data_IF_536986904799
#
_entry.id   IF_536986904799
#
_cell.length_a   1.000
_cell.length_b   1.000
_cell.length_c   1.000
_cell.angle_alpha   90.00
_cell.angle_beta   90.00
_cell.angle_gamma   90.00
#
_symmetry.space_group_name_H-M   'P 1'
#
loop_
_entity.id
_entity.type
_entity.pdbx_description
1 polymer ?
#
# COMPACT_ATOMS: atom_id res chain seq x y z
N UNK A 1 -27.49 -37.26 -39.68
CA UNK A 1 -26.41 -36.50 -38.55
C UNK A 1 -26.45 -35.18 -38.34
N UNK A 2 -25.90 -34.10 -39.83
CA UNK A 2 -26.10 -32.61 -39.72
C UNK A 2 -26.80 -31.66 -39.42
N UNK A 3 -28.44 -32.40 -38.94
CA UNK A 3 -29.31 -31.43 -38.26
C UNK A 3 -29.47 -31.34 -36.47
N UNK A 4 -28.99 -32.67 -36.06
CA UNK A 4 -28.36 -32.87 -34.39
C UNK A 4 -27.26 -31.97 -34.35
N UNK A 5 -26.21 -31.72 -35.14
CA UNK A 5 -25.02 -30.75 -34.45
C UNK A 5 -25.74 -29.34 -34.64
N UNK A 6 -26.41 -28.78 -35.30
CA UNK A 6 -26.74 -27.22 -35.22
C UNK A 6 -27.70 -27.24 -34.14
N UNK A 7 -28.36 -27.85 -34.12
CA UNK A 7 -29.71 -27.76 -32.58
C UNK A 7 -28.69 -27.74 -31.18
N UNK A 8 -28.05 -28.56 -31.47
CA UNK A 8 -26.99 -28.72 -30.16
C UNK A 8 -26.26 -27.18 -30.15
N UNK A 9 -25.51 -27.06 -31.17
CA UNK A 9 -24.81 -25.45 -31.17
C UNK A 9 -25.75 -23.99 -30.71
N UNK A 10 -27.27 -24.35 -31.19
CA UNK A 10 -27.81 -23.44 -31.11
C UNK A 10 -28.53 -23.16 -29.49
N UNK A 11 -28.74 -24.08 -28.74
CA UNK A 11 -29.03 -24.58 -27.40
C UNK A 11 -27.48 -24.29 -26.40
N UNK A 12 -26.34 -24.26 -26.60
CA UNK A 12 -25.59 -23.76 -25.95
C UNK A 12 -24.99 -22.37 -26.44
N UNK A 13 -25.38 -21.54 -27.59
CA UNK A 13 -25.35 -20.42 -27.67
C UNK A 13 -26.52 -19.75 -26.97
N UNK A 14 -27.69 -20.64 -27.36
CA UNK A 14 -28.72 -19.71 -26.37
C UNK A 14 -28.58 -19.70 -24.80
N UNK A 15 -27.77 -20.25 -24.14
CA UNK A 15 -27.83 -20.61 -22.85
C UNK A 15 -26.63 -19.68 -22.56
N UNK A 16 -25.69 -19.49 -23.34
CA UNK A 16 -24.91 -18.42 -22.79
C UNK A 16 -25.13 -16.72 -22.99
N UNK A 17 -25.88 -16.36 -23.85
CA UNK A 17 -26.53 -15.13 -24.14
C UNK A 17 -27.60 -15.04 -22.67
N UNK A 18 -28.14 -16.00 -22.38
CA UNK A 18 -29.13 -15.70 -21.06
C UNK A 18 -28.51 -15.43 -20.25
N UNK A 19 -26.97 -16.44 -19.57
CA UNK A 19 -26.57 -15.85 -18.49
C UNK A 19 -25.63 -14.90 -18.74
N UNK A 20 -25.10 -14.64 -19.80
CA UNK A 20 -24.90 -13.19 -19.79
C UNK A 20 -25.47 -11.50 -19.55
N UNK A 21 -26.60 -12.16 -19.97
CA UNK A 21 -27.55 -10.83 -19.41
C UNK A 21 -28.34 -10.72 -18.13
N UNK A 22 -28.39 -12.04 -16.94
CA UNK A 22 -28.66 -12.34 -16.13
C UNK A 22 -27.15 -11.77 -15.19
N UNK A 23 -26.18 -11.79 -15.14
CA UNK A 23 -25.26 -11.25 -14.79
C UNK A 23 -24.83 -9.77 -15.20
N UNK A 24 -25.21 -9.38 -15.82
CA UNK A 24 -25.10 -7.79 -16.03
C UNK A 24 -26.33 -7.30 -15.95
N UNK A 25 -27.47 -8.06 -15.20
CA UNK A 25 -28.46 -6.78 -14.40
C UNK A 25 -28.04 -7.32 -13.42
N UNK A 26 -27.58 -8.54 -12.73
CA UNK A 26 -27.17 -8.46 -11.19
C UNK A 26 -25.82 -7.39 -10.75
N UNK A 27 -24.60 -7.49 -11.97
CA UNK A 27 -23.55 -6.30 -11.67
C UNK A 27 -24.66 -5.03 -11.33
N UNK A 28 -24.71 -5.20 -12.37
CA UNK A 28 -25.87 -3.66 -12.60
C UNK A 28 -26.93 -3.04 -11.38
N UNK A 29 -27.22 -4.23 -10.59
CA UNK A 29 -28.12 -3.97 -9.10
C UNK A 29 -27.01 -3.85 -7.77
N UNK A 30 -25.78 -4.56 -8.11
CA UNK A 30 -24.61 -4.05 -7.62
C UNK A 30 -24.00 -2.40 -7.51
N UNK A 31 -23.46 -2.19 -8.68
CA UNK A 31 -22.99 -0.66 -9.03
C UNK A 31 -24.55 0.39 -8.69
N UNK A 32 -25.59 -0.17 -8.83
CA UNK A 32 -26.70 0.50 -8.61
C UNK A 32 -26.52 1.49 -6.81
N UNK A 33 -26.47 0.18 -6.20
CA UNK A 33 -26.67 0.28 -4.86
C UNK A 33 -25.65 1.02 -4.39
N UNK A 34 -23.57 0.53 -4.74
CA UNK A 34 -22.65 1.51 -4.19
C UNK A 34 -23.00 2.78 -4.58
N UNK A 35 -23.05 2.75 -6.18
CA UNK A 35 -22.89 4.52 -6.41
C UNK A 35 -24.00 5.56 -5.73
N UNK A 36 -25.73 4.79 -5.26
CA UNK A 36 -26.36 5.37 -5.18
C UNK A 36 -26.40 5.65 -3.52
N UNK A 37 -26.27 4.36 -2.42
CA UNK A 37 -26.23 4.21 -1.52
C UNK A 37 -25.21 4.35 -0.76
N UNK A 38 -23.93 3.99 -1.52
CA UNK A 38 -22.67 3.65 -0.99
C UNK A 38 -22.44 4.60 0.44
N UNK A 39 -21.45 3.84 1.12
CA UNK A 39 -20.53 4.46 2.56
C UNK A 39 -19.56 4.69 2.51
N UNK A 40 -18.59 4.07 1.92
CA UNK A 40 -17.21 3.91 1.55
C UNK A 40 -16.29 5.60 1.83
N UNK A 41 -17.25 6.63 1.42
CA UNK A 41 -16.73 7.86 1.42
C UNK A 41 -16.67 8.40 2.97
N UNK A 42 -18.11 8.41 3.15
CA UNK A 42 -18.26 8.69 4.92
C UNK A 42 -17.60 7.79 5.28
N UNK A 43 -17.30 6.56 5.36
CA UNK A 43 -16.27 5.19 6.24
C UNK A 43 -15.04 6.56 6.26
N UNK A 44 -14.59 6.04 5.19
CA UNK A 44 -13.46 6.74 4.72
C UNK A 44 -13.45 8.11 5.53
N UNK A 45 -13.93 8.72 5.39
CA UNK A 45 -14.05 10.21 6.50
C UNK A 45 -13.86 9.97 7.33
N UNK A 46 -14.81 9.01 8.51
CA UNK A 46 -14.55 8.79 10.07
C UNK A 46 -13.20 8.90 10.33
N UNK A 47 -13.12 7.46 9.13
CA UNK A 47 -11.63 6.56 9.40
C UNK A 47 -10.28 7.57 9.85
N UNK A 48 -10.18 8.54 8.77
CA UNK A 48 -9.06 9.54 8.40
C UNK A 48 -8.71 10.42 9.33
N UNK A 49 -10.38 11.24 9.51
CA UNK A 49 -10.26 13.04 10.46
C UNK A 49 -10.77 12.26 11.46
N UNK A 50 -11.71 11.23 12.11
CA UNK A 50 -11.77 10.77 13.09
C UNK A 50 -10.69 10.05 14.23
N UNK A 51 -9.94 9.08 13.01
CA UNK A 51 -9.08 8.09 13.46
C UNK A 51 -7.84 8.92 13.59
N UNK A 52 -7.41 9.39 12.23
CA UNK A 52 -6.29 9.72 11.84
C UNK A 52 -5.34 8.89 11.91
N UNK A 53 -3.67 9.65 11.59
CA UNK A 53 -3.06 8.21 11.40
C UNK A 53 -3.03 7.02 12.34
N UNK A 54 -2.83 5.70 12.19
CA UNK A 54 -2.93 4.13 12.54
C UNK A 54 -1.74 3.52 12.66
N UNK A 55 -0.39 3.59 12.84
CA UNK A 55 0.30 2.95 12.77
C UNK A 55 -0.15 1.66 13.59
N UNK A 56 0.61 0.53 13.33
CA UNK A 56 0.32 -1.02 14.13
C UNK A 56 1.29 -0.63 15.46
N UNK A 57 0.28 -0.92 16.67
CA UNK A 57 0.67 -0.79 17.85
C UNK A 57 0.04 0.61 18.59
N UNK A 58 0.13 1.58 17.72
CA UNK A 58 -0.67 2.78 18.10
C UNK A 58 -2.00 2.98 18.42
N UNK A 59 -2.15 3.85 19.24
CA UNK A 59 -4.05 4.02 19.85
C UNK A 59 -4.89 3.97 18.43
N UNK A 60 -3.94 5.02 17.63
CA UNK A 60 -4.96 5.22 16.37
C UNK A 60 -5.08 3.86 15.26
N UNK A 61 -4.27 2.93 15.59
CA UNK A 61 -4.38 1.15 15.48
C UNK A 61 -5.50 0.48 15.98
N UNK A 62 -5.47 0.76 17.76
CA UNK A 62 -6.83 0.18 18.36
C UNK A 62 -8.13 0.57 18.18
N UNK A 63 -8.49 2.19 17.68
CA UNK A 63 -9.53 2.63 17.54
C UNK A 63 -9.66 2.23 16.07
N UNK A 64 -9.26 2.02 15.19
CA UNK A 64 -9.42 1.62 13.95
C UNK A 64 -9.75 0.16 13.76
N UNK A 65 -9.34 -0.86 14.55
CA UNK A 65 -9.68 -2.05 14.47
C UNK A 65 -11.20 -2.33 15.40
N UNK A 66 -11.62 -1.71 16.92
CA UNK A 66 -13.12 -1.28 16.94
C UNK A 66 -13.59 -0.69 16.17
N UNK A 67 -13.42 0.44 15.18
CA UNK A 67 -14.18 0.60 14.20
C UNK A 67 -14.46 -0.18 13.07
N UNK A 68 -13.53 -1.22 12.42
CA UNK A 68 -13.69 -2.24 11.37
C UNK A 68 -14.54 -2.91 11.81
N UNK A 69 -13.89 -3.55 12.94
CA UNK A 69 -15.33 -4.81 14.01
C UNK A 69 -16.71 -3.78 13.86
N UNK A 70 -16.85 -2.65 14.21
CA UNK A 70 -18.50 -2.03 14.31
C UNK A 70 -18.97 -2.55 13.06
N UNK A 71 -18.05 -1.75 11.85
CA UNK A 71 -18.23 -1.45 10.61
C UNK A 71 -18.95 -2.85 10.44
N UNK A 72 -18.02 -4.18 10.01
CA UNK A 72 -18.76 -5.40 9.47
C UNK A 72 -19.93 -5.58 9.93
N UNK A 73 -19.98 -5.77 11.17
CA UNK A 73 -21.30 -5.80 11.87
C UNK A 73 -22.69 -5.47 11.67
N UNK A 74 -22.38 -3.58 11.68
CA UNK A 74 -23.10 -2.86 11.17
C UNK A 74 -23.41 -3.13 9.42
N UNK A 75 -22.56 -3.57 8.93
CA UNK A 75 -22.83 -3.87 7.18
C UNK A 75 -23.43 -5.28 7.24
N UNK A 76 -23.53 -5.70 8.12
CA UNK A 76 -24.19 -6.93 8.27
C UNK A 76 -23.80 -8.84 8.15
N UNK A 77 -22.70 -8.55 8.33
CA UNK A 77 -21.75 -9.48 8.37
C UNK A 77 -22.55 -10.69 9.39
N UNK A 78 -22.62 -12.05 8.66
CA UNK A 78 -23.34 -12.80 9.20
C UNK A 78 -22.29 -13.12 10.74
N UNK A 79 -21.03 -13.35 10.42
CA UNK A 79 -20.13 -13.34 11.70
C UNK A 79 -18.92 -12.08 11.64
N UNK A 80 -18.74 -11.82 12.73
CA UNK A 80 -17.49 -10.51 12.46
C UNK A 80 -16.48 -10.74 13.89
N UNK A 81 -15.39 -10.86 13.44
CA UNK A 81 -14.60 -10.94 14.95
C UNK A 81 -12.80 -10.28 14.76
N UNK A 82 -11.92 -10.57 15.57
CA UNK A 82 -10.88 -9.99 15.77
C UNK A 82 -9.89 -11.15 15.67
N UNK A 83 -8.77 -11.22 14.58
CA UNK A 83 -8.24 -12.19 14.70
C UNK A 83 -7.06 -11.92 15.54
N UNK A 84 -5.84 -12.10 16.16
CA UNK A 84 -4.88 -11.61 17.04
C UNK A 84 -3.60 -11.79 16.71
N UNK A 85 -2.66 -11.01 16.37
CA UNK A 85 -1.54 -11.25 15.59
C UNK A 85 -0.55 -10.42 16.76
N UNK A 86 0.54 -10.47 17.12
CA UNK A 86 2.06 -9.72 17.67
C UNK A 86 2.58 -9.14 16.17
N UNK A 87 2.22 -7.51 16.54
CA UNK A 87 2.74 -6.62 16.08
C UNK A 87 4.00 -5.82 16.16
N UNK A 88 4.95 -4.96 15.82
CA UNK A 88 6.48 -4.23 15.94
C UNK A 88 5.15 -3.25 17.06
N UNK A 89 6.11 -2.37 17.93
CA UNK A 89 5.14 -1.40 18.57
C UNK A 89 6.55 0.27 17.90
N UNK A 90 6.88 0.20 17.02
CA UNK A 90 7.90 1.51 16.46
C UNK A 90 7.14 2.68 16.85
N UNK A 91 7.66 3.79 17.03
CA UNK A 91 6.85 5.33 17.12
C UNK A 91 8.19 6.20 16.94
N UNK A 92 7.80 7.46 16.03
CA UNK A 92 8.48 8.42 15.93
C UNK A 92 8.87 9.11 17.02
N UNK A 93 8.20 9.01 18.03
CA UNK A 93 8.97 9.56 19.34
C UNK A 93 8.97 11.32 19.40
N UNK A 94 8.47 12.02 18.00
CA UNK A 94 8.42 13.48 18.16
C UNK A 94 8.57 13.84 16.64
N UNK A 95 9.10 15.38 16.46
CA UNK A 95 8.89 15.66 15.41
C UNK A 95 10.95 15.81 14.71
N UNK A 96 10.78 15.09 13.42
CA UNK A 96 12.04 15.24 12.81
C UNK A 96 12.81 16.45 12.35
N UNK A 97 13.75 16.97 12.28
CA UNK A 97 14.64 17.84 11.81
C UNK A 97 15.56 18.15 11.09
N UNK A 98 16.01 18.74 10.34
CA UNK A 98 17.16 18.69 9.54
C UNK A 98 17.77 20.33 8.91
N UNK A 99 18.82 20.43 9.25
CA UNK A 99 19.95 21.72 8.56
C UNK A 99 20.61 21.31 8.11
N UNK A 100 21.32 21.93 6.81
CA UNK A 100 22.18 21.57 6.27
C UNK A 100 23.24 23.34 6.15
N UNK A 101 24.61 23.00 6.55
CA UNK A 101 25.36 24.43 6.54
C UNK A 101 25.94 24.23 5.54
N UNK A 102 26.44 25.09 5.21
CA UNK A 102 27.18 25.49 4.13
C UNK A 102 27.49 26.73 3.75
N UNK A 103 29.38 27.25 2.79
CA UNK A 103 29.32 28.34 2.55
C UNK A 103 28.85 28.39 1.01
N UNK A 104 28.35 29.99 1.07
CA UNK A 104 27.95 29.66 -0.93
C UNK A 104 29.09 29.62 -1.87
N UNK A 105 28.98 29.59 -2.46
CA UNK A 105 29.63 29.50 -3.79
C UNK A 105 30.14 31.15 -4.47
N UNK A 106 31.27 31.56 -4.73
CA UNK A 106 31.66 32.59 -5.15
C UNK A 106 30.79 33.47 -5.95
N UNK A 107 30.08 32.75 -6.54
CA UNK A 107 28.92 32.78 -7.94
C UNK A 107 27.60 33.04 -8.24
N UNK A 108 26.99 32.59 -6.43
CA UNK A 108 26.22 33.09 -6.12
C UNK A 108 26.33 34.46 -5.07
N UNK A 109 27.37 34.82 -4.67
CA UNK A 109 27.48 36.38 -3.62
C UNK A 109 27.76 37.19 -4.61
N UNK A 110 27.19 38.64 -4.41
CA UNK A 110 26.98 39.68 -5.34
C UNK A 110 28.00 40.84 -4.86
N UNK A 111 28.46 40.69 -3.81
CA UNK A 111 29.59 41.02 -3.19
C UNK A 111 30.12 41.07 -2.02
N UNK A 112 31.76 41.27 -1.24
CA UNK A 112 32.09 40.82 -0.16
C UNK A 112 33.14 39.76 0.10
N UNK A 113 33.67 39.75 1.20
CA UNK A 113 34.18 38.03 1.80
C UNK A 113 33.14 37.13 2.16
N UNK A 114 33.00 35.78 1.36
CA UNK A 114 32.57 34.77 1.99
C UNK A 114 32.76 34.31 2.69
N UNK A 115 32.67 34.73 4.33
CA UNK A 115 33.08 33.72 5.25
C UNK A 115 31.70 33.35 6.39
N UNK A 116 30.35 33.68 6.13
CA UNK A 116 29.57 33.08 6.93
C UNK A 116 29.13 32.00 6.19
N UNK A 117 28.59 31.27 7.54
CA UNK A 117 28.22 29.62 6.60
C UNK A 117 26.55 30.02 6.91
N UNK A 118 26.25 29.94 6.28
CA UNK A 118 24.22 29.92 5.90
C UNK A 118 24.02 28.36 6.01
N UNK A 119 22.73 28.32 7.13
CA UNK A 119 21.89 27.31 7.03
C UNK A 119 20.60 27.09 6.44
N UNK A 120 20.36 25.79 6.15
CA UNK A 120 19.27 25.75 5.13
C UNK A 120 17.97 24.59 5.93
N UNK A 121 17.15 24.93 6.56
CA UNK A 121 16.17 23.83 6.99
C UNK A 121 16.03 22.72 5.62
N UNK A 122 16.06 21.71 5.80
CA UNK A 122 15.36 20.33 4.75
C UNK A 122 14.39 19.70 5.36
N UNK A 123 13.35 19.89 4.74
CA UNK A 123 12.36 18.73 5.25
C UNK A 123 12.27 17.88 4.68
N UNK A 124 12.41 16.52 5.72
CA UNK A 124 12.82 15.54 6.41
C UNK A 124 11.21 14.74 6.80
N UNK A 125 11.45 13.29 6.92
CA UNK A 125 11.26 12.51 7.61
C UNK A 125 11.73 11.19 8.19
N UNK A 126 11.79 10.75 9.28
CA UNK A 126 12.52 9.95 9.68
C UNK A 126 11.43 8.48 9.20
N UNK A 127 12.51 7.33 8.32
CA UNK A 127 12.23 6.33 7.70
C UNK A 127 11.44 5.82 8.77
N UNK A 128 10.34 4.68 8.39
CA UNK A 128 9.69 3.98 9.66
C UNK A 128 10.73 2.49 9.84
N UNK A 129 10.67 2.11 11.23
CA UNK A 129 11.44 1.15 11.81
C UNK A 129 13.02 1.55 11.72
N UNK A 130 12.94 3.12 11.04
CA UNK A 130 14.66 3.47 11.95
C UNK A 130 14.62 3.93 13.26
N UNK A 131 16.33 4.07 13.94
CA UNK A 131 16.63 4.10 15.11
C UNK A 131 16.64 5.62 15.17
N UNK A 132 16.40 6.55 16.10
CA UNK A 132 16.47 7.91 16.06
C UNK A 132 18.05 8.27 16.48
N UNK A 133 17.96 9.58 16.88
CA UNK A 133 19.64 10.21 17.12
C UNK A 133 20.06 10.22 18.49
N UNK A 134 18.76 9.51 19.47
CA UNK A 134 19.57 9.51 20.60
C UNK A 134 19.63 10.59 21.41
N UNK A 135 18.38 11.86 21.45
CA UNK A 135 18.46 12.95 22.45
C UNK A 135 19.90 13.99 22.16
N UNK A 136 20.20 13.71 20.75
CA UNK A 136 21.27 14.71 20.57
C UNK A 136 21.23 14.64 19.04
N UNK A 137 21.93 16.56 19.09
CA UNK A 137 21.87 16.34 17.21
C UNK A 137 22.92 15.50 16.72
N UNK A 138 22.62 14.70 15.37
CA UNK A 138 23.99 14.22 14.80
C UNK A 138 24.18 15.29 13.82
N UNK A 139 25.40 15.68 13.61
CA UNK A 139 26.18 16.41 12.23
C UNK A 139 27.12 15.68 11.88
N UNK A 140 27.49 15.36 10.77
CA UNK A 140 28.49 15.16 9.78
C UNK A 140 28.39 15.21 8.45
N UNK A 141 29.67 15.29 7.63
CA UNK A 141 29.35 15.84 6.62
C UNK A 141 28.37 14.77 5.52
N UNK A 142 28.20 15.07 4.11
CA UNK A 142 27.13 14.18 3.48
C UNK A 142 28.14 13.63 2.66
N UNK A 143 27.95 12.58 2.20
CA UNK A 143 27.96 12.03 0.95
C UNK A 143 27.59 11.41 0.10
N UNK A 144 27.10 12.22 -0.98
CA UNK A 144 26.19 11.84 -2.11
C UNK A 144 26.63 11.18 -3.06
N UNK A 145 25.76 9.39 -3.01
CA UNK A 145 25.91 8.87 -3.86
C UNK A 145 24.31 8.70 -4.94
N UNK A 146 24.78 8.18 -6.28
CA UNK A 146 23.69 7.66 -7.00
C UNK A 146 23.15 6.26 -7.06
N UNK A 147 23.95 5.23 -6.30
CA UNK A 147 23.57 3.83 -6.43
C UNK A 147 24.43 3.29 -5.42
N UNK A 148 24.13 1.85 -5.06
CA UNK A 148 24.96 0.91 -4.63
C UNK A 148 26.03 0.75 -4.76
N UNK A 149 26.24 0.40 -5.92
CA UNK A 149 27.10 0.37 -6.92
C UNK A 149 28.60 1.21 -6.58
N UNK A 150 27.85 2.52 -6.70
CA UNK A 150 29.08 3.84 -6.35
C UNK A 150 29.14 3.79 -4.90
N UNK A 151 28.24 3.61 -3.67
CA UNK A 151 28.71 3.48 -2.63
C UNK A 151 29.83 2.05 -2.39
N UNK A 152 29.74 0.86 -3.00
CA UNK A 152 30.81 -0.10 -2.62
C UNK A 152 32.16 0.57 -3.43
N UNK A 153 32.25 1.49 -4.83
CA UNK A 153 33.73 2.09 -4.99
C UNK A 153 34.24 2.97 -4.35
N UNK A 154 33.20 3.85 -3.63
CA UNK A 154 33.18 5.03 -2.54
C UNK A 154 33.62 4.16 -1.04
N UNK A 155 33.52 3.25 -0.68
CA UNK A 155 33.12 2.69 0.90
C UNK A 155 34.40 3.57 1.53
N UNK A 156 35.62 3.26 1.53
CA UNK A 156 36.65 4.51 1.85
C UNK A 156 36.92 6.00 2.51
N UNK A 157 35.36 6.34 1.55
CA UNK A 157 34.66 7.39 2.37
C UNK A 157 33.67 7.74 3.01
N UNK A 158 33.16 6.69 3.35
CA UNK A 158 31.68 6.48 4.12
C UNK A 158 32.25 6.40 5.60
N UNK A 159 33.09 6.75 6.08
CA UNK A 159 33.10 6.53 7.52
C UNK A 159 33.08 7.89 8.33
N UNK A 160 32.04 7.91 8.87
CA UNK A 160 31.48 8.98 9.87
C UNK A 160 30.98 9.72 9.17
N UNK A 161 30.35 9.80 7.68
CA UNK A 161 29.55 10.55 7.11
C UNK A 161 27.94 10.39 7.52
N UNK A 162 27.62 11.62 6.38
CA UNK A 162 25.95 10.56 5.99
C UNK A 162 25.99 10.48 4.83
N UNK A 163 25.37 8.92 4.42
CA UNK A 163 25.48 8.77 2.64
C UNK A 163 24.04 9.48 2.92
N UNK A 164 24.13 10.30 1.14
CA UNK A 164 22.66 10.65 0.76
C UNK A 164 22.47 9.99 -0.72
N UNK A 165 21.91 8.63 -0.47
CA UNK A 165 21.24 8.28 -1.58
C UNK A 165 20.25 9.45 -2.48
N UNK A 166 20.95 9.18 -3.67
CA UNK A 166 20.09 10.67 -4.59
C UNK A 166 20.01 9.72 -5.87
N UNK A 167 18.89 8.31 -5.52
CA UNK A 167 18.31 7.67 -6.70
C UNK A 167 16.82 8.69 -7.11
N UNK A 168 16.98 8.44 -8.19
CA UNK A 168 15.81 9.28 -9.14
C UNK A 168 14.61 8.04 -9.10
N UNK A 169 13.64 8.49 -8.43
CA UNK A 169 12.10 7.73 -9.14
C UNK A 169 12.30 7.76 -10.46
N UNK A 170 12.57 6.73 -12.01
CA UNK A 170 12.87 6.38 -13.03
C UNK A 170 11.28 6.63 -13.48
N UNK A 171 11.77 8.18 -14.28
CA UNK A 171 10.51 8.77 -14.97
C UNK A 171 9.67 7.77 -16.46
N UNK A 172 10.96 6.66 -17.04
CA UNK A 172 10.58 6.10 -18.32
C UNK A 172 9.95 4.77 -18.24
N UNK A 173 9.13 4.36 -16.75
CA UNK A 173 8.35 3.69 -16.63
C UNK A 173 6.83 4.17 -16.49
N UNK A 174 6.02 3.69 -17.38
CA UNK A 174 4.37 4.14 -16.94
C UNK A 174 3.87 3.58 -16.02
N UNK A 175 4.45 2.31 -15.99
CA UNK A 175 3.72 2.02 -14.31
C UNK A 175 4.72 2.37 -13.40
N UNK A 176 4.24 2.78 -12.76
CA UNK A 176 5.00 3.55 -11.29
C UNK A 176 5.28 2.78 -10.38
N UNK A 177 4.72 1.95 -9.92
CA UNK A 177 5.12 0.38 -9.11
C UNK A 177 6.40 -0.30 -9.56
N UNK A 178 6.72 -0.16 -10.93
CA UNK A 178 8.12 -0.12 -11.66
C UNK A 178 8.99 0.53 -11.18
N UNK A 179 8.86 1.80 -10.84
CA UNK A 179 9.98 2.45 -10.64
C UNK A 179 9.92 2.48 -9.14
N UNK A 180 8.72 2.66 -8.44
CA UNK A 180 8.49 2.47 -6.62
C UNK A 180 9.61 1.26 -6.38
N UNK A 181 9.28 0.11 -6.79
CA UNK A 181 10.55 -1.27 -6.68
C UNK A 181 11.76 -0.74 -6.82
N UNK A 182 12.14 -0.19 -8.14
CA UNK A 182 13.65 0.20 -8.66
C UNK A 182 14.08 1.15 -7.58
N UNK A 183 13.54 2.13 -6.98
CA UNK A 183 13.99 3.25 -6.06
C UNK A 183 13.99 2.28 -4.68
N UNK A 184 12.55 1.71 -4.42
CA UNK A 184 12.68 1.40 -2.85
C UNK A 184 13.87 0.75 -1.94
N UNK A 185 14.75 -0.41 -3.07
CA UNK A 185 15.90 -0.91 -1.97
C UNK A 185 16.57 0.53 -1.18
N UNK A 186 16.76 1.47 -2.25
CA UNK A 186 17.59 2.14 -1.33
C UNK A 186 17.10 2.41 0.05
N UNK A 187 15.90 2.88 0.22
CA UNK A 187 15.04 3.43 1.26
C UNK A 187 15.11 1.82 2.24
N UNK A 188 15.00 0.74 2.06
CA UNK A 188 14.66 -0.36 2.44
C UNK A 188 16.06 -1.20 2.88
N UNK A 189 17.43 -1.29 2.02
CA UNK A 189 18.59 -1.59 2.13
C UNK A 189 19.95 -0.90 2.69
N UNK A 190 19.53 0.64 2.94
CA UNK A 190 20.50 1.34 2.32
C UNK A 190 21.12 1.98 3.19
N UNK A 191 20.27 2.15 4.87
CA UNK A 191 21.04 2.49 5.70
C UNK A 191 21.78 1.10 6.85
N UNK A 192 21.93 0.16 6.28
CA UNK A 192 22.77 -1.28 6.55
C UNK A 192 23.55 -1.58 5.43
N UNK A 193 23.29 -0.92 4.40
CA UNK A 193 24.54 -1.26 3.04
C UNK A 193 25.54 0.49 3.90
N UNK A 194 24.98 1.47 4.34
CA UNK A 194 26.13 2.45 4.45
C UNK A 194 26.92 1.79 5.82
N UNK A 195 26.11 1.71 6.55
CA UNK A 195 26.59 1.34 8.39
C UNK A 195 27.94 0.46 8.14
N UNK A 196 27.10 -0.66 7.08
CA UNK A 196 28.85 -1.77 6.45
C UNK A 196 29.81 -0.94 6.71
N UNK A 197 29.89 0.44 6.23
CA UNK A 197 31.33 0.90 6.54
C UNK A 197 31.10 2.25 7.14
N UNK A 198 30.71 2.08 8.08
CA UNK A 198 30.85 2.68 9.08
C UNK A 198 30.31 4.33 8.61
N UNK A 199 29.01 4.76 7.98
CA UNK A 199 28.43 5.86 8.11
C UNK A 199 27.68 5.82 9.52
N UNK A 200 27.31 7.34 9.80
CA UNK A 200 26.54 7.90 10.85
C UNK A 200 24.81 7.78 10.96
N UNK A 201 24.56 8.41 9.64
CA UNK A 201 23.02 8.05 9.29
C UNK A 201 23.22 7.93 7.47
N UNK A 202 21.29 7.97 7.63
CA UNK A 202 21.37 7.90 5.74
C UNK A 202 20.17 8.87 5.64
N UNK A 203 20.20 9.34 4.55
CA UNK A 203 19.25 10.21 3.79
C UNK A 203 18.85 9.54 2.59
N UNK A 204 18.07 9.12 2.08
CA UNK A 204 17.14 9.00 0.93
C UNK A 204 16.20 9.50 0.44
N UNK A 205 16.37 10.13 -1.11
CA UNK A 205 15.62 10.52 -1.87
C UNK A 205 14.46 10.08 -2.28
N UNK A 206 13.15 10.67 -1.61
CA UNK A 206 12.24 10.52 -1.77
C UNK A 206 11.32 9.82 -2.75
N UNK A 207 10.45 8.55 -2.98
CA UNK A 207 9.83 7.87 -3.88
C UNK A 207 8.99 8.02 -4.41
N UNK A 208 9.35 9.12 -5.53
CA UNK A 208 8.40 9.57 -5.96
C UNK A 208 8.75 10.78 -6.93
N UNK A 209 7.33 11.30 -8.00
CA UNK A 209 7.13 11.80 -9.33
C UNK A 209 6.93 13.38 -9.08
N UNK A 210 6.54 13.71 -7.46
CA UNK A 210 5.86 14.72 -6.96
C UNK A 210 6.30 16.21 -7.43
N UNK A 211 5.67 16.83 -7.73
CA UNK A 211 6.52 18.31 -8.14
C UNK A 211 6.55 19.18 -6.62
N UNK A 212 6.06 18.70 -5.30
CA UNK A 212 6.64 19.34 -4.37
C UNK A 212 7.37 19.00 -3.38
N UNK A 213 7.53 19.32 -2.19
CA UNK A 213 8.52 19.36 -1.30
C UNK A 213 8.23 17.76 -0.26
N UNK A 214 7.15 17.40 -0.34
CA UNK A 214 6.83 16.78 0.91
C UNK A 214 8.12 14.66 0.84
N UNK A 215 8.40 14.84 2.37
CA UNK A 215 9.09 13.62 2.16
C UNK A 215 8.35 12.20 2.04
N UNK A 216 8.41 11.20 2.03
CA UNK A 216 8.08 9.87 1.80
C UNK A 216 8.54 9.34 2.64
N UNK A 217 7.70 8.62 3.48
CA UNK A 217 8.51 7.79 4.41
C UNK A 217 8.39 5.99 4.49
N UNK A 218 8.11 5.20 4.56
CA UNK A 218 8.02 3.84 4.75
C UNK A 218 9.36 2.97 5.51
N UNK A 219 8.86 1.50 5.66
CA UNK A 219 9.40 0.87 6.30
C UNK A 219 11.43 0.59 5.62
N UNK A 220 12.21 0.53 6.55
CA UNK A 220 13.56 0.61 6.34
C UNK A 220 13.51 -1.38 7.16
N UNK A 221 14.52 -1.75 6.52
CA UNK A 221 14.61 -2.94 7.59
C UNK A 221 16.64 -3.08 7.12
N UNK A 222 16.79 -2.99 8.98
CA UNK A 222 17.95 -3.23 9.33
C UNK A 222 18.29 -5.03 9.28
N UNK A 223 19.94 -5.33 8.69
CA UNK A 223 20.58 -6.17 9.22
C UNK A 223 21.08 -6.42 10.04
N UNK A 224 20.91 -7.40 10.61
CA UNK A 224 21.47 -8.01 11.93
C UNK A 224 23.13 -7.79 12.12
N UNK A 225 23.91 -8.04 10.68
CA UNK A 225 25.48 -7.72 11.16
C UNK A 225 25.78 -6.52 10.78
N UNK A 226 25.36 -5.68 10.89
CA UNK A 226 25.72 -4.30 11.33
C UNK A 226 24.89 -3.01 12.12
N UNK A 227 25.25 -2.18 12.56
CA UNK A 227 24.93 -1.26 13.70
C UNK A 227 23.45 -0.52 12.98
N UNK A 228 22.68 -0.66 14.15
CA UNK A 228 21.72 0.54 13.10
C UNK A 228 22.19 1.91 13.33
N UNK A 229 21.64 2.64 12.04
CA UNK A 229 22.06 4.21 11.75
C UNK A 229 20.74 4.97 11.78
N UNK A 230 20.13 6.13 12.30
CA UNK A 230 19.01 6.90 11.59
C UNK A 230 19.10 7.19 10.08
N UNK A 231 17.84 6.91 10.24
CA UNK A 231 17.71 7.19 8.54
C UNK A 231 16.42 8.00 8.42
N UNK A 232 16.51 8.94 6.77
CA UNK A 232 15.54 10.00 6.91
C UNK A 232 14.92 10.16 5.05
N UNK A 233 14.08 10.16 5.28
CA UNK A 233 13.54 10.63 3.64
C UNK A 233 13.71 11.72 3.30
N UNK A 234 14.02 12.69 2.47
CA UNK A 234 14.16 14.31 2.04
C UNK A 234 13.39 14.41 1.13
N UNK A 235 12.20 15.22 0.89
CA UNK A 235 11.79 15.82 0.10
C UNK A 235 12.64 16.33 -1.28
N UNK A 236 11.93 16.78 -2.65
CA UNK A 236 12.35 16.24 -3.86
C UNK A 236 13.23 17.68 -4.57
N UNK A 237 12.64 18.91 -3.76
CA UNK A 237 13.27 19.76 -3.94
C UNK A 237 14.30 20.47 -3.12
N UNK A 238 14.04 19.59 -1.96
CA UNK A 238 15.89 19.50 -0.84
C UNK A 238 16.66 18.85 -1.40
N UNK A 239 16.15 17.51 -1.88
CA UNK A 239 17.13 16.82 -2.53
C UNK A 239 17.95 17.33 -3.87
N UNK A 240 17.59 17.61 -4.75
CA UNK A 240 17.61 18.59 -5.67
C UNK A 240 18.75 19.45 -5.16
N UNK A 241 18.21 20.38 -4.56
CA UNK A 241 19.37 21.62 -3.85
C UNK A 241 20.68 20.97 -3.15
N UNK A 242 19.88 20.30 -2.49
CA UNK A 242 21.14 19.28 -1.98
C UNK A 242 22.67 18.81 -2.36
N UNK A 243 22.12 18.01 -3.49
CA UNK A 243 23.20 17.45 -4.47
C UNK A 243 23.30 18.45 -5.67
N UNK A 244 22.88 19.28 -6.01
CA UNK A 244 23.55 20.48 -6.61
C UNK A 244 25.13 21.51 -5.51
N UNK A 245 24.30 21.66 -4.05
CA UNK A 245 25.72 22.21 -2.99
C UNK A 245 26.74 21.46 -2.94
N UNK A 246 25.89 20.05 -3.21
CA UNK A 246 27.50 19.16 -2.66
C UNK A 246 28.35 18.61 -3.91
N UNK A 247 27.93 19.76 -5.08
CA UNK A 247 28.75 19.84 -6.12
C UNK A 247 30.24 21.12 -5.96
N UNK A 248 29.22 21.73 -5.45
CA UNK A 248 30.03 23.25 -5.24
C UNK A 248 30.96 23.21 -3.97
N UNK A 249 30.79 22.38 -3.32
CA UNK A 249 31.45 22.08 -1.56
C UNK A 249 30.83 20.82 -1.21
N UNK A 250 31.68 20.93 0.34
CA UNK A 250 31.32 20.24 1.85
C UNK A 250 30.32 20.82 2.18
N UNK A 251 29.17 20.05 2.30
CA UNK A 251 28.16 20.41 3.39
C UNK A 251 27.69 19.38 4.66
N UNK A 252 28.00 19.84 5.75
CA UNK A 252 27.38 19.27 7.01
C UNK A 252 26.09 19.73 6.95
N UNK A 253 25.45 18.24 7.14
CA UNK A 253 24.03 18.34 7.56
C UNK A 253 24.49 17.84 9.25
N UNK A 254 22.96 18.60 9.70
CA UNK A 254 22.15 18.22 11.17
C UNK A 254 21.19 17.70 11.58
N UNK A 255 20.87 16.09 11.72
CA UNK A 255 19.18 15.93 12.10
C UNK A 255 19.24 15.37 13.14
N UNK A 256 17.87 15.26 13.74
CA UNK A 256 17.27 14.82 14.98
C UNK A 256 16.07 14.57 15.06
N UNK A 257 16.03 13.14 14.93
CA UNK A 257 15.30 12.18 14.78
C UNK A 257 14.96 11.82 16.55
N UNK A 258 13.34 10.67 16.37
CA UNK A 258 13.35 9.90 18.00
C UNK A 258 13.37 8.75 17.66
N UNK A 259 12.61 8.12 16.28
CA UNK A 259 12.37 7.02 16.37
C UNK A 259 12.88 5.91 17.21
N UNK A 260 12.04 5.22 18.00
CA UNK A 260 12.65 3.89 18.24
C UNK A 260 11.13 3.03 18.29
N UNK A 261 11.77 1.53 19.20
CA UNK A 261 11.02 0.42 19.15
C UNK A 261 10.72 0.53 20.72
N UNK A 262 9.01 0.36 21.04
CA UNK A 262 8.34 -0.14 22.65
C UNK A 262 8.65 -1.71 22.41
N UNK A 263 7.95 -2.35 23.37
CA UNK A 263 7.80 -3.79 23.33
C UNK A 263 6.65 -4.03 22.38
N UNK A 264 6.95 -5.25 21.70
CA UNK A 264 5.67 -5.70 20.68
C UNK A 264 4.46 -5.92 21.35
N UNK A 265 3.59 -5.53 20.55
CA UNK A 265 1.99 -5.57 21.23
C UNK A 265 1.30 -6.50 20.45
N UNK A 266 -0.09 -6.78 20.67
CA UNK A 266 -1.15 -7.46 19.82
C UNK A 266 -1.79 -6.39 18.99
N UNK A 267 -1.95 -6.58 17.90
CA UNK A 267 -2.82 -6.17 17.27
C UNK A 267 -3.77 -7.14 16.28
N UNK A 268 -5.03 -6.43 15.71
CA UNK A 268 -5.89 -7.69 14.96
C UNK A 268 -6.27 -7.53 13.63
N UNK A 269 -6.07 -8.14 13.01
CA UNK A 269 -7.12 -8.19 11.66
C UNK A 269 -8.49 -8.68 12.48
N UNK A 270 -8.82 -7.31 11.12
CA UNK A 270 -10.74 -7.45 11.55
C UNK A 270 -11.28 -8.54 9.96
N UNK A 271 -11.89 -9.40 10.57
CA UNK A 271 -12.69 -10.17 9.45
C UNK A 271 -14.00 -10.57 9.62
N UNK A 272 -14.80 -10.09 8.90
CA UNK A 272 -16.18 -10.75 8.36
C UNK A 272 -16.64 -11.32 7.59
N UNK A 273 -17.51 -12.25 7.60
CA UNK A 273 -18.54 -13.27 6.83
C UNK A 273 -19.78 -13.12 6.23
N UNK A 274 -19.87 -13.46 5.12
CA UNK A 274 -20.98 -13.58 4.23
C UNK A 274 -20.90 -15.07 3.95
N UNK A 275 -21.79 -16.15 4.94
CA UNK A 275 -22.05 -17.67 4.67
C UNK A 275 -22.02 -17.75 3.36
N UNK A 276 -21.46 -19.40 2.93
CA UNK A 276 -22.34 -19.59 1.56
C UNK A 276 -23.39 -20.33 1.47
N UNK A 277 -23.67 -20.83 1.00
CA UNK A 277 -25.02 -21.27 0.58
C UNK A 277 -25.22 -22.83 0.32
N UNK A 278 -23.99 -22.40 -0.76
CA UNK A 278 -24.09 -24.16 -1.67
C UNK A 278 -22.66 -25.12 -0.96
N UNK A 279 -21.40 -23.63 -1.23
CA UNK A 279 -20.01 -24.33 -0.86
C UNK A 279 -19.71 -23.53 0.23
N UNK A 280 -20.18 -24.06 2.06
CA UNK A 280 -19.85 -22.66 2.91
C UNK A 280 -18.56 -22.93 3.14
N UNK A 281 -17.26 -24.49 2.33
CA UNK A 281 -16.35 -24.18 3.52
C UNK A 281 -15.34 -24.22 1.99
N UNK A 282 -15.84 -23.34 1.11
CA UNK A 282 -14.99 -22.37 -0.27
C UNK A 282 -15.21 -21.19 0.03
N UNK A 283 -14.09 -20.70 -0.08
CA UNK A 283 -13.64 -19.28 0.29
C UNK A 283 -13.35 -17.95 -0.30
N UNK A 284 -14.00 -17.16 -0.24
CA UNK A 284 -13.50 -15.83 -1.49
C UNK A 284 -12.96 -14.83 -0.45
N UNK A 285 -11.74 -14.46 -0.18
CA UNK A 285 -11.34 -13.53 0.66
C UNK A 285 -11.11 -12.38 -0.09
N UNK A 286 -11.51 -11.00 0.23
CA UNK A 286 -11.45 -9.42 -0.08
C UNK A 286 -11.01 -8.99 0.96
N UNK A 287 -9.94 -7.66 0.67
CA UNK A 287 -9.45 -7.15 1.55
C UNK A 287 -8.45 -5.89 1.34
N UNK A 288 -7.80 -5.08 2.44
CA UNK A 288 -6.96 -4.14 2.47
C UNK A 288 -6.43 -4.41 3.56
N UNK A 289 -5.15 -3.33 4.24
CA UNK A 289 -4.63 -3.35 5.51
C UNK A 289 -5.48 -1.75 6.27
N UNK A 290 -5.52 -1.80 7.20
CA UNK A 290 -6.14 -1.07 8.66
C UNK A 290 -5.17 0.17 8.51
N UNK A 291 -3.87 -0.85 9.25
CA UNK A 291 -2.73 0.60 9.58
C UNK A 291 -2.30 1.83 8.43
N UNK A 292 -1.76 2.35 8.61
CA UNK A 292 -0.92 3.42 8.10
C UNK A 292 -0.14 4.14 8.42
N UNK A 293 0.45 5.14 8.16
CA UNK A 293 1.94 5.76 8.19
C UNK A 293 1.12 6.71 9.54
N UNK A 294 2.24 7.09 10.60
CA UNK A 294 2.05 8.16 11.38
C UNK A 294 1.93 9.40 10.79
N UNK A 295 2.43 9.93 9.63
CA UNK A 295 2.86 10.82 9.55
C UNK A 295 1.87 11.62 8.35
N UNK A 296 0.74 10.61 7.90
CA UNK A 296 -0.38 10.77 7.15
C UNK A 296 -1.87 10.50 7.80
N UNK A 297 -3.02 10.65 6.87
CA UNK A 297 -3.93 10.08 7.19
C UNK A 297 -4.54 8.91 6.68
N UNK A 298 -3.86 8.36 5.62
CA UNK A 298 -3.55 7.15 5.35
C UNK A 298 -4.83 7.01 4.19
N UNK A 299 -5.07 8.09 3.79
CA UNK A 299 -6.97 8.03 3.04
C UNK A 299 -6.74 7.20 1.73
N UNK A 300 -5.57 7.12 0.91
CA UNK A 300 -5.34 5.80 -0.19
C UNK A 300 -4.41 4.66 0.30
N UNK A 301 -3.67 5.10 0.92
CA UNK A 301 -2.76 4.02 1.77
C UNK A 301 -3.19 3.30 3.45
N UNK A 302 -4.01 2.65 3.30
CA UNK A 302 -4.72 1.77 2.46
C UNK A 302 -6.11 2.01 3.44
N UNK A 303 -6.59 3.23 3.25
CA UNK A 303 -7.73 3.65 3.60
C UNK A 303 -8.99 3.22 3.11
N UNK A 304 -8.41 3.61 1.65
CA UNK A 304 -9.46 3.31 0.41
C UNK A 304 -9.61 1.87 0.07
N UNK A 305 -9.05 0.62 -0.20
CA UNK A 305 -8.60 -0.86 0.16
C UNK A 305 -10.04 -1.03 1.53
N UNK A 306 -9.55 -0.55 1.89
CA UNK A 306 -10.61 -1.03 3.62
C UNK A 306 -11.97 -0.72 3.70
N UNK A 307 -12.33 0.58 2.92
CA UNK A 307 -13.87 1.23 3.13
C UNK A 307 -14.22 0.60 2.06
N UNK A 308 -13.46 0.29 0.72
CA UNK A 308 -14.10 -0.48 -0.73
C UNK A 308 -14.32 -1.93 0.24
N UNK A 309 -13.27 -2.35 1.13
CA UNK A 309 -13.86 -4.00 1.58
C UNK A 309 -15.21 -3.89 2.15
N UNK A 310 -15.24 -3.24 2.86
CA UNK A 310 -16.59 -2.62 4.14
C UNK A 310 -18.09 -2.76 2.86
N UNK A 311 -17.67 -1.54 2.21
CA UNK A 311 -18.54 -1.51 0.70
C UNK A 311 -19.55 -2.94 0.36
N UNK A 312 -18.35 -3.37 -0.83
CA UNK A 312 -18.79 -4.45 -0.78
C UNK A 312 -19.67 -5.45 -0.04
N UNK A 313 -19.43 -5.76 1.35
CA UNK A 313 -20.34 -6.66 2.36
C UNK A 313 -21.85 -5.40 2.17
N UNK A 314 -21.80 -4.72 2.55
CA UNK A 314 -22.74 -3.22 3.27
C UNK A 314 -23.66 -4.30 1.34
N UNK A 315 -23.10 -3.54 0.25
CA UNK A 315 -23.96 -3.30 -0.94
C UNK A 315 -24.56 -4.99 -1.04
N UNK A 316 -23.72 -6.31 -0.85
CA UNK A 316 -24.56 -7.28 -1.15
C UNK A 316 -25.68 -7.85 -0.11
N UNK A 317 -25.36 -7.14 1.22
CA UNK A 317 -26.44 -7.42 1.86
C UNK A 317 -27.64 -6.55 1.62
N UNK A 318 -27.77 -5.11 1.68
CA UNK A 318 -28.81 -4.53 1.14
C UNK A 318 -29.03 -4.67 -0.08
N UNK A 319 -28.93 -5.32 -0.98
CA UNK A 319 -29.54 -6.01 -2.14
C UNK A 319 -29.94 -7.52 -2.26
N UNK A 320 -29.88 -8.01 -1.02
CA UNK A 320 -30.18 -9.58 -0.59
C UNK A 320 -29.29 -10.15 -1.35
N UNK A 321 -28.38 -10.36 -1.87
CA UNK A 321 -27.45 -11.07 -2.36
C UNK A 321 -26.39 -12.67 -1.40
N UNK A 322 -27.43 -13.88 -2.35
CA UNK A 322 -27.13 -14.86 -1.02
C UNK A 322 -25.79 -15.70 -1.87
N UNK A 323 -24.67 -15.74 -1.23
CA UNK A 323 -23.28 -16.07 -1.92
C UNK A 323 -23.43 -17.90 -1.75
N UNK A 324 -23.07 -18.15 -2.88
CA UNK A 324 -22.79 -19.86 -2.74
C UNK A 324 -21.79 -20.63 -2.09
N UNK A 325 -20.74 -19.36 -1.84
CA UNK A 325 -19.39 -19.48 -1.29
C UNK A 325 -18.92 -18.73 -0.36
N UNK A 326 -18.63 -18.87 0.68
CA UNK A 326 -18.49 -18.34 2.30
C UNK A 326 -17.43 -16.92 1.49
N UNK A 327 -17.72 -15.51 1.71
CA UNK A 327 -17.47 -14.21 0.72
C UNK A 327 -16.60 -13.95 2.53
N UNK A 328 -15.23 -13.95 2.51
CA UNK A 328 -14.37 -13.01 3.93
C UNK A 328 -13.94 -11.87 3.34
N UNK A 329 -14.26 -10.65 4.26
CA UNK A 329 -13.87 -9.19 4.26
C UNK A 329 -12.88 -9.48 5.46
N UNK A 330 -11.95 -8.91 5.23
CA UNK A 330 -10.57 -9.05 5.85
C UNK A 330 -9.97 -7.41 5.74
N UNK A 331 -9.44 -6.77 7.08
CA UNK A 331 -8.79 -5.79 7.08
C UNK A 331 -7.43 -5.93 8.19
N UNK A 332 -6.76 -5.80 7.26
CA UNK A 332 -5.48 -6.40 7.78
C UNK A 332 -4.32 -5.94 8.34
N UNK A 333 -3.64 -6.39 9.33
CA UNK A 333 -2.95 -5.50 10.25
C UNK A 333 -1.60 -5.36 10.32
N UNK A 334 -0.83 -4.40 10.20
CA UNK A 334 0.70 -4.22 10.11
C UNK A 334 1.43 -4.52 8.89
N UNK A 335 0.75 -4.26 7.76
CA UNK A 335 1.07 -4.45 6.21
C UNK A 335 2.65 -3.31 6.29
N UNK A 336 3.04 -2.08 6.70
CA UNK A 336 3.40 -0.91 6.44
C UNK A 336 4.70 -1.24 7.20
N UNK A 337 4.96 -1.83 8.32
CA UNK A 337 5.89 -2.31 8.73
C UNK A 337 6.20 -3.67 9.67
N UNK A 338 5.10 -4.44 9.23
CA UNK A 338 5.82 -5.67 9.47
C UNK A 338 5.02 -7.54 8.54
N UNK A 339 4.00 -6.94 8.07
CA UNK A 339 3.27 -8.08 7.58
C UNK A 339 2.91 -9.06 8.18
N UNK A 340 2.49 -8.80 9.20
CA UNK A 340 1.84 -9.39 10.70
C UNK A 340 0.78 -10.41 10.55
N UNK A 341 -0.09 -9.33 10.00
CA UNK A 341 -2.03 -9.97 9.91
C UNK A 341 -1.86 -10.68 9.01
N UNK A 342 -1.31 -10.44 7.62
CA UNK A 342 -1.26 -11.58 6.51
C UNK A 342 -0.38 -12.75 6.99
N UNK A 343 0.32 -12.90 7.42
CA UNK A 343 0.98 -13.93 7.66
C UNK A 343 0.62 -14.79 8.82
N UNK A 344 -0.38 -14.11 9.65
CA UNK A 344 -1.09 -14.74 11.11
C UNK A 344 -2.54 -15.44 10.32
N UNK A 345 -2.89 -14.20 9.36
CA UNK A 345 -4.05 -14.99 8.96
C UNK A 345 -3.74 -16.59 7.72
N UNK A 346 -2.48 -16.22 6.90
CA UNK A 346 -2.21 -17.38 5.96
C UNK A 346 -2.08 -18.41 7.28
N UNK A 347 -0.98 -18.19 8.31
CA UNK A 347 -0.66 -19.59 9.03
C UNK A 347 -2.02 -20.61 10.16
N UNK A 348 -3.11 -19.34 10.21
CA UNK A 348 -4.54 -19.82 10.57
C UNK A 348 -5.12 -20.85 9.38
N UNK A 349 -4.66 -20.13 8.27
CA UNK A 349 -6.15 -20.39 7.24
C UNK A 349 -5.42 -22.30 6.90
N UNK A 350 -4.25 -21.84 6.77
CA UNK A 350 -3.55 -23.53 6.97
C UNK A 350 -3.34 -24.32 8.18
N UNK A 351 -3.59 -23.80 9.09
CA UNK A 351 -3.74 -24.77 10.66
C UNK A 351 -5.31 -25.63 10.50
N UNK A 352 -5.92 -24.69 10.18
CA UNK A 352 -7.36 -25.30 9.81
C UNK A 352 -7.66 -25.81 8.57
N UNK A 353 -7.11 -26.22 7.52
CA UNK A 353 -7.07 -26.76 6.69
C UNK A 353 -8.49 -25.67 5.28
N UNK A 354 -8.39 -24.69 5.44
CA UNK A 354 -9.10 -23.76 4.80
C UNK A 354 -9.08 -23.73 3.46
N UNK A 355 -10.11 -23.78 2.53
CA UNK A 355 -10.15 -23.90 0.84
C UNK A 355 -10.41 -22.46 0.61
N UNK A 356 -9.19 -21.66 0.64
CA UNK A 356 -9.56 -20.39 -0.20
C UNK A 356 -9.41 -20.47 -1.78
N UNK A 357 -10.74 -20.56 -2.64
CA UNK A 357 -10.61 -20.31 -3.90
C UNK A 357 -9.96 -19.19 -4.73
N UNK A 358 -9.92 -17.94 -3.74
CA UNK A 358 -9.50 -16.77 -4.07
C UNK A 358 -9.51 -15.77 -3.23
N UNK A 359 -8.31 -15.08 -3.09
CA UNK A 359 -8.21 -14.11 -2.24
C UNK A 359 -7.38 -12.60 -3.13
N UNK A 360 -8.21 -11.37 -2.70
CA UNK A 360 -8.53 -10.41 -3.39
C UNK A 360 -7.79 -8.97 -2.75
N UNK A 361 -7.13 -7.87 -3.14
CA UNK A 361 -6.72 -6.75 -2.45
C UNK A 361 -6.57 -5.59 -3.35
N UNK A 362 -6.82 -4.93 -2.03
CA UNK A 362 -7.10 -3.58 -2.78
C UNK A 362 -6.21 -2.68 -1.89
N UNK A 363 -4.83 -2.24 -2.52
CA UNK A 363 -4.02 -1.65 -2.07
C UNK A 363 -3.14 -0.88 -3.23
N UNK A 364 -3.50 0.54 -3.51
CA UNK A 364 -2.89 0.80 -4.71
C UNK A 364 -3.69 1.99 -4.97
N UNK A 365 -4.68 2.39 -4.09
CA UNK A 365 -5.19 3.63 -3.65
C UNK A 365 -6.81 3.59 -4.34
N UNK A 366 -7.38 4.79 -3.92
CA UNK A 366 -9.12 4.93 -4.33
C UNK A 366 -8.97 5.46 -5.72
N UNK A 367 -8.31 5.81 -6.94
CA UNK A 367 -8.07 6.07 -7.74
C UNK A 367 -8.74 5.21 -8.82
N UNK A 368 -9.38 6.18 -10.28
CA UNK A 368 -9.72 5.27 -11.20
C UNK A 368 -9.82 4.11 -11.31
N UNK A 369 -10.01 3.42 -11.54
CA UNK A 369 -10.50 1.58 -11.57
C UNK A 369 -9.87 1.59 -13.71
N UNK A 370 -9.05 0.82 -13.27
CA UNK A 370 -8.32 0.74 -15.19
C UNK A 370 -8.26 -1.28 -15.24
N UNK A 371 -7.95 -1.74 -13.81
CA UNK A 371 -7.55 -3.16 -14.53
C UNK A 371 -8.19 -3.66 -13.02
N UNK A 372 -8.54 -5.60 -13.06
CA UNK A 372 -7.95 -6.50 -12.38
C UNK A 372 -7.16 -7.37 -12.90
N UNK A 373 -5.72 -6.94 -11.84
CA UNK A 373 -4.97 -8.04 -12.03
C UNK A 373 -5.21 -9.14 -11.55
N UNK A 374 -4.90 -10.53 -11.79
CA UNK A 374 -4.94 -11.90 -11.81
C UNK A 374 -3.80 -13.29 -11.73
N UNK A 375 -3.80 -13.69 -10.92
CA UNK A 375 -2.61 -14.91 -10.48
C UNK A 375 -3.14 -15.93 -10.38
N UNK A 376 -3.33 -17.00 -11.43
CA UNK A 376 -3.68 -18.60 -11.45
C UNK A 376 -3.32 -19.21 -12.28
N UNK A 377 -3.81 -20.48 -12.26
CA UNK A 377 -3.47 -20.96 -13.75
C UNK A 377 -4.10 -20.29 -14.95
N UNK A 378 -3.23 -21.09 -16.30
CA UNK A 378 -3.68 -20.47 -17.23
C UNK A 378 -5.29 -20.41 -17.93
N UNK A 379 -5.99 -21.65 -17.60
CA UNK A 379 -7.23 -22.14 -17.36
C UNK A 379 -7.71 -20.96 -16.57
N UNK A 380 -7.70 -21.09 -15.15
CA UNK A 380 -8.09 -20.10 -14.68
C UNK A 380 -8.24 -18.53 -15.00
N UNK A 381 -7.15 -17.92 -15.54
CA UNK A 381 -7.05 -16.89 -15.95
C UNK A 381 -7.37 -16.63 -17.79
N UNK A 382 -7.88 -17.61 -18.44
CA UNK A 382 -8.71 -17.90 -19.84
C UNK A 382 -10.46 -17.52 -19.33
N UNK A 383 -10.82 -18.37 -18.09
CA UNK A 383 -12.30 -17.97 -17.52
C UNK A 383 -12.37 -16.70 -17.04
N UNK A 384 -11.51 -15.95 -16.00
CA UNK A 384 -11.79 -14.94 -15.89
C UNK A 384 -11.45 -13.57 -16.88
N UNK A 385 -10.59 -13.74 -17.77
CA UNK A 385 -10.74 -12.80 -18.99
C UNK A 385 -11.92 -13.03 -19.46
N UNK A 386 -12.37 -14.17 -19.93
CA UNK A 386 -14.16 -14.45 -20.07
C UNK A 386 -14.80 -12.88 -19.68
N UNK A 387 -14.84 -12.32 -18.65
CA UNK A 387 -15.63 -11.34 -18.13
C UNK A 387 -16.22 -10.24 -18.36
N UNK A 388 -14.44 -10.17 -19.11
CA UNK A 388 -14.12 -8.64 -18.84
C UNK A 388 -15.38 -7.42 -19.80
N UNK A 389 -16.07 -8.02 -20.42
CA UNK A 389 -16.49 -7.41 -21.11
C UNK A 389 -18.20 -7.25 -19.96
N UNK A 390 -18.26 -7.61 -18.97
CA UNK A 390 -19.07 -7.26 -17.58
C UNK A 390 -18.57 -6.59 -16.54
N UNK A 391 -17.19 -6.16 -17.01
CA UNK A 391 -16.92 -5.34 -15.89
C UNK A 391 -16.25 -4.03 -16.52
N UNK A 392 -16.14 -4.47 -18.08
CA UNK A 392 -15.39 -3.10 -18.22
C UNK A 392 -16.48 -2.01 -18.68
N UNK A 393 -17.43 -1.89 -18.43
CA UNK A 393 -18.77 -0.82 -18.19
C UNK A 393 -18.49 -0.08 -17.14
N UNK A 394 -17.88 -0.47 -16.01
CA UNK A 394 -17.90 0.33 -14.59
C UNK A 394 -16.16 0.50 -14.35
N UNK A 395 -15.53 0.37 -15.34
CA UNK A 395 -14.00 1.04 -15.47
C UNK A 395 -12.53 -0.15 -15.81
N UNK A 396 -12.58 -1.08 -14.86
CA UNK A 396 -12.11 -1.83 -15.36
C UNK A 396 -11.98 -2.44 -17.19
N UNK A 397 -11.58 -1.90 -17.70
CA UNK A 397 -11.57 -2.35 -18.77
C UNK A 397 -10.78 -3.05 -19.56
N UNK A 398 -9.05 -3.53 -18.47
CA UNK A 398 -8.77 -4.70 -18.86
C UNK A 398 -8.22 -5.81 -17.23
N UNK A 399 -8.36 -7.01 -17.98
CA UNK A 399 -7.87 -8.23 -17.09
C UNK A 399 -6.48 -8.37 -17.35
N UNK A 400 -5.65 -8.00 -16.35
CA UNK A 400 -4.35 -8.66 -16.95
C UNK A 400 -3.40 -9.98 -15.97
N UNK A 401 -2.71 -10.46 -16.67
CA UNK A 401 -1.79 -12.05 -16.09
C UNK A 401 -0.77 -10.92 -15.00
N UNK A 402 -1.01 -11.48 -13.48
CA UNK A 402 -0.18 -10.96 -12.81
C UNK A 402 -1.37 -10.03 -11.72
N UNK A 403 -1.70 -10.30 -10.64
CA UNK A 403 -2.24 -9.83 -9.33
C UNK A 403 -2.22 -10.49 -8.13
N UNK A 404 -2.45 -9.82 -7.14
CA UNK A 404 -2.01 -9.98 -5.36
C UNK A 404 -1.88 -8.68 -4.56
N UNK A 405 -1.07 -8.86 -4.00
CA UNK A 405 -1.18 -7.59 -2.79
C UNK A 405 -0.26 -8.41 -1.39
N UNK A 406 0.73 -7.48 -0.27
CA UNK A 406 1.20 -7.64 0.23
C UNK A 406 0.46 -8.48 1.18
N UNK A 407 -0.70 -8.29 2.16
CA UNK A 407 -1.26 -8.67 2.93
C UNK A 407 -1.44 -10.61 2.46
N UNK A 408 -2.12 -10.25 1.00
CA UNK A 408 -2.38 -12.26 0.53
C UNK A 408 -1.74 -12.72 0.08
N UNK A 409 -0.07 -12.12 -0.24
CA UNK A 409 1.19 -13.18 -0.31
C UNK A 409 1.71 -14.41 0.30
N UNK A 410 1.11 -14.28 1.63
CA UNK A 410 1.27 -15.02 2.74
C UNK A 410 0.82 -16.25 1.92
N UNK A 411 -1.03 -15.85 1.85
CA UNK A 411 -1.83 -16.80 1.61
C UNK A 411 -1.50 -17.55 0.70
N UNK A 412 -0.86 -16.92 -0.47
CA UNK A 412 -0.70 -17.53 -1.79
C UNK A 412 0.28 -18.33 -2.04
N UNK A 413 1.00 -18.41 -1.13
CA UNK A 413 3.03 -19.00 -0.72
C UNK A 413 2.24 -20.43 -0.21
N UNK A 414 1.31 -20.27 1.05
CA UNK A 414 0.81 -21.32 1.99
C UNK A 414 0.15 -22.36 1.29
N UNK A 415 -0.76 -21.72 0.57
CA UNK A 415 -2.11 -22.57 0.10
C UNK A 415 -2.25 -22.58 -1.44
N UNK A 416 -1.11 -22.05 -2.23
CA UNK A 416 -1.52 -21.54 -3.15
C UNK A 416 -2.72 -21.40 -4.14
N UNK A 417 -3.46 -20.44 -3.05
CA UNK A 417 -4.54 -19.33 -3.76
C UNK A 417 -4.42 -18.50 -4.52
N UNK A 418 -5.21 -18.87 -5.64
CA UNK A 418 -5.09 -17.65 -6.97
C UNK A 418 -5.25 -16.56 -6.48
N UNK A 419 -4.63 -15.20 -7.19
CA UNK A 419 -4.91 -14.10 -6.16
C UNK A 419 -5.03 -12.86 -7.57
N UNK A 420 -6.03 -11.87 -6.77
CA UNK A 420 -6.42 -10.72 -7.44
C UNK A 420 -5.99 -9.69 -7.16
N UNK A 421 -5.51 -8.16 -7.94
CA UNK A 421 -5.96 -7.27 -7.23
C UNK A 421 -6.54 -6.16 -8.07
N UNK A 422 -7.29 -5.33 -7.38
CA UNK A 422 -8.07 -3.90 -7.75
C UNK A 422 -6.57 -3.15 -8.36
N UNK A 423 -6.18 -2.95 -9.59
CA UNK A 423 -5.45 -1.81 -10.34
C UNK A 423 -5.98 -0.42 -10.99
N UNK A 424 -6.15 0.44 -9.92
CA UNK A 424 -6.76 1.82 -10.45
C UNK A 424 -4.89 2.69 -11.44
N UNK A 425 -6.00 3.74 -11.81
CA UNK A 425 -4.70 4.67 -12.36
C UNK A 425 -3.82 5.07 -11.56
N UNK A 426 -2.84 4.64 -11.47
CA UNK A 426 -1.38 4.82 -10.63
C UNK A 426 -0.28 5.95 -10.69
N UNK A 427 -1.11 6.84 -11.78
CA UNK A 427 -0.16 8.19 -12.33
C UNK A 427 0.03 9.16 -11.16
N UNK A 428 -0.56 9.29 -10.30
CA UNK A 428 -0.67 10.16 -9.21
C UNK A 428 -0.21 9.17 -7.46
N UNK A 429 -0.36 7.97 -7.39
CA UNK A 429 -0.14 7.21 -5.89
C UNK A 429 0.81 7.50 -5.34
N UNK A 430 2.24 7.75 -6.51
CA UNK A 430 3.24 8.05 -5.55
C UNK A 430 3.47 9.23 -5.54
N UNK A 431 2.47 9.97 -5.77
CA UNK A 431 2.98 11.60 -5.07
C UNK A 431 2.25 11.99 -4.22
N UNK A 432 1.72 10.82 -3.18
CA UNK A 432 0.96 11.19 -1.90
C UNK A 432 1.26 10.12 -1.36
N UNK A 433 1.47 8.63 -1.48
CA UNK A 433 1.61 7.28 -1.00
C UNK A 433 2.89 7.85 -0.08
N UNK A 434 2.96 7.68 1.29
CA UNK A 434 3.63 7.42 2.39
C UNK A 434 3.98 8.98 2.92
N UNK A 435 3.26 10.03 2.26
CA UNK A 435 3.62 11.23 2.61
C UNK A 435 2.14 12.23 3.29
N UNK A 436 2.74 13.43 3.85
CA UNK A 436 1.23 14.21 4.65
C UNK A 436 0.41 14.36 4.04
N UNK A 437 0.94 14.38 2.96
CA UNK A 437 -0.21 14.87 1.52
C UNK A 437 -1.47 13.51 1.26
N UNK A 438 -1.01 12.55 1.93
CA UNK A 438 -2.53 11.23 1.83
C UNK A 438 -3.43 11.31 2.67
N UNK A 439 -4.14 12.21 2.38
CA UNK A 439 -5.65 12.68 3.28
C UNK A 439 -6.55 12.77 2.89
N UNK A 440 -7.64 12.67 3.51
CA UNK A 440 -8.97 12.61 3.16
C UNK A 440 -9.65 13.17 1.60
N UNK A 441 -9.54 14.16 1.68
CA UNK A 441 -9.25 15.77 0.52
C UNK A 441 -8.64 15.15 -1.01
N UNK A 442 -7.91 14.08 -0.69
CA UNK A 442 -6.63 13.68 -1.91
C UNK A 442 -8.19 12.61 -3.08
N UNK A 443 -8.94 12.01 -1.92
CA UNK A 443 -9.67 11.21 -2.31
C UNK A 443 -10.85 11.38 -3.48
N UNK A 444 -11.09 11.16 -4.57
CA UNK A 444 -12.31 11.44 -5.26
C UNK A 444 -13.56 10.45 -4.75
N UNK A 445 -14.53 10.24 -4.49
CA UNK A 445 -16.10 9.83 -3.96
C UNK A 445 -16.19 9.15 -5.38
N UNK A 446 -16.72 9.29 -6.67
CA UNK A 446 -16.80 8.65 -7.79
C UNK A 446 -15.78 7.43 -7.68
N UNK A 447 -14.26 7.85 -7.95
CA UNK A 447 -13.32 6.47 -8.38
C UNK A 447 -13.05 5.77 -6.92
N UNK A 448 -13.45 6.50 -5.82
CA UNK A 448 -13.64 4.73 -4.73
C UNK A 448 -14.39 4.37 -5.02
N UNK A 449 -15.70 4.77 -5.23
CA UNK A 449 -16.98 3.86 -5.06
C UNK A 449 -16.83 3.06 -6.49
N UNK A 450 -16.52 3.36 -7.71
CA UNK A 450 -16.42 2.50 -8.59
C UNK A 450 -14.98 1.61 -8.60
N UNK A 451 -14.29 1.71 -7.52
CA UNK A 451 -13.39 0.65 -6.97
C UNK A 451 -13.91 -0.55 -6.73
N UNK A 452 -15.00 -0.58 -5.69
CA UNK A 452 -16.10 -1.00 -4.73
C UNK A 452 -16.71 -1.92 -5.50
N UNK A 453 -17.48 -0.97 -6.65
CA UNK A 453 -18.18 -1.91 -7.91
C UNK A 453 -17.45 -3.05 -8.60
N UNK A 454 -16.57 -2.24 -9.35
CA UNK A 454 -15.39 -3.60 -9.84
C UNK A 454 -15.28 -4.50 -9.35
N UNK A 455 -14.69 -4.72 -7.76
CA UNK A 455 -13.65 -5.57 -7.28
C UNK A 455 -15.58 -6.44 -6.61
N UNK A 456 -16.55 -6.30 -5.97
CA UNK A 456 -17.92 -6.65 -6.10
C UNK A 456 -18.25 -7.70 -7.43
N UNK A 457 -18.41 -6.97 -8.27
CA UNK A 457 -18.74 -7.47 -9.77
C UNK A 457 -18.05 -8.82 -10.30
N UNK A 458 -16.54 -8.92 -9.47
CA UNK A 458 -15.57 -9.47 -10.18
C UNK A 458 -15.18 -10.92 -8.97
N UNK A 459 -15.92 -10.54 -7.51
CA UNK A 459 -16.01 -11.49 -6.58
C UNK A 459 -16.92 -12.09 -6.95
N UNK A 460 -18.30 -11.14 -7.22
CA UNK A 460 -19.48 -12.06 -7.75
C UNK A 460 -19.50 -13.01 -9.11
N UNK A 461 -18.89 -12.82 -10.04
CA UNK A 461 -18.48 -13.70 -10.95
C UNK A 461 -18.16 -15.03 -10.37
N UNK A 462 -17.05 -14.65 -9.93
CA UNK A 462 -15.47 -16.09 -9.02
C UNK A 462 -16.91 -16.71 -7.93
N UNK A 463 -17.63 -16.27 -7.25
CA UNK A 463 -18.74 -16.98 -5.95
C UNK A 463 -19.78 -17.94 -7.23
N UNK A 464 -20.26 -16.83 -8.12
CA UNK A 464 -21.27 -17.88 -9.01
C UNK A 464 -20.86 -18.80 -9.93
N UNK A 465 -19.67 -18.65 -10.73
CA UNK A 465 -18.66 -19.61 -11.42
C UNK A 465 -17.92 -20.72 -10.61
N UNK A 466 -16.61 -20.06 -9.69
CA UNK A 466 -15.90 -20.40 -9.22
C UNK A 466 -14.68 -20.40 -10.22
N UNK A 467 -13.45 -20.62 -10.11
CA UNK A 467 -12.07 -20.74 -10.72
C UNK A 467 -11.84 -21.74 -11.33
#
# INVERSE_FOLDING_TARGET
>A
MRKFTFLLLAVISSTTIFSQNEDSIQIKRISDEILSNGKAYENLRYLTKKIGPRLAGSQGMVKSEQWGLKMMQESGADMAWMQECKVPHWVRGGKDAANAAYIPSRSKVKKGPITATIKKELDIVALGNSVGTGNKPLTAEVLLVHSFDELERRKDEVKGKIVFYNYKFNPTYVNTFLSYRDAGQYRGQGPSRASKYGAKAVIVRSLSHAADNHPHTGATRYDSAYAKIPAVAIGLRDADWLSEQLQEGTIKVTLITNGHFLPDTIGHNIIGELKGTEFPDEIITVGGHLDSWDNCEGAHDDGAGCVQTIEILRAFKAIGYKPKRTIRFVLFANEENGLRGGNKYAEEAKAKNEKHLLAMESDAGGFTPRAIGFSGSDEQYAKVLSWKSLIAPYGCTEINKGGGGADIGPLNRALKTPTASLNPDTQRYFDIHHARSDVFEAVNKRELELGAVNMAAFIYLVDKYGL
#
